data_IF_178653258703
#
_entry.id   IF_178653258703
#
_cell.length_a   1.000
_cell.length_b   1.000
_cell.length_c   1.000
_cell.angle_alpha   90.00
_cell.angle_beta   90.00
_cell.angle_gamma   90.00
#
_symmetry.space_group_name_H-M   'P 1'
#
loop_
_entity.id
_entity.type
_entity.pdbx_description
1 polymer ?
#
# COMPACT_ATOMS: atom_id res chain seq x y z
N UNK A 1 -8.63 -14.79 -9.04
CA UNK A 1 -8.70 -14.68 -8.20
C UNK A 1 -8.50 -15.75 -7.24
N UNK A 2 -7.05 -15.49 -6.38
CA UNK A 2 -6.89 -16.76 -5.67
C UNK A 2 -7.06 -16.59 -3.93
N UNK A 3 -7.39 -17.64 -3.09
CA UNK A 3 -7.94 -17.16 -1.91
C UNK A 3 -7.41 -18.37 -1.40
N UNK A 4 -6.21 -17.83 0.27
CA UNK A 4 -5.75 -18.80 1.11
C UNK A 4 -6.75 -18.31 2.14
N UNK A 5 -7.08 -19.62 2.98
CA UNK A 5 -7.49 -18.81 4.29
C UNK A 5 -6.75 -20.13 5.00
N UNK A 6 -6.24 -19.53 5.94
CA UNK A 6 -5.34 -19.97 7.44
C UNK A 6 -6.33 -19.82 8.90
N UNK A 7 -6.28 -21.03 9.47
CA UNK A 7 -7.11 -20.69 10.93
C UNK A 7 -8.28 -21.39 10.76
N UNK A 8 -8.84 -22.05 12.05
CA UNK A 8 -10.36 -22.04 12.15
C UNK A 8 -11.35 -20.76 12.13
N UNK A 9 -12.29 -20.77 11.65
CA UNK A 9 -13.40 -20.02 11.78
C UNK A 9 -13.73 -19.04 10.75
N UNK A 10 -14.59 -17.42 10.99
CA UNK A 10 -15.08 -16.65 10.13
C UNK A 10 -13.66 -15.11 10.33
N UNK A 11 -12.78 -15.27 8.79
CA UNK A 11 -12.00 -14.60 9.15
C UNK A 11 -12.11 -13.37 9.08
N UNK A 12 -11.77 -12.10 9.93
CA UNK A 12 -12.06 -10.92 10.30
C UNK A 12 -11.01 -9.92 9.39
N UNK A 13 -9.66 -10.63 9.38
CA UNK A 13 -8.73 -9.72 9.07
C UNK A 13 -8.46 -10.18 7.42
N UNK A 14 -8.16 -9.28 6.01
CA UNK A 14 -7.77 -10.21 4.99
C UNK A 14 -6.56 -9.16 4.69
N UNK A 15 -5.70 -10.27 3.74
CA UNK A 15 -4.39 -9.39 2.85
C UNK A 15 -4.55 -9.60 1.35
N UNK A 16 -4.80 -8.21 1.09
CA UNK A 16 -5.25 -8.31 -0.87
C UNK A 16 -3.57 -7.66 -1.27
N UNK A 17 -3.33 -8.76 -2.33
CA UNK A 17 -1.71 -8.14 -3.53
C UNK A 17 -2.46 -8.65 -4.93
N UNK A 18 -1.50 -7.59 -5.56
CA UNK A 18 -2.15 -7.53 -6.75
C UNK A 18 -3.11 -7.22 -7.44
N UNK A 19 -3.74 -5.99 -7.14
CA UNK A 19 -4.74 -5.38 -7.87
C UNK A 19 -4.25 -4.82 -8.98
N UNK A 20 -2.98 -4.42 -9.21
CA UNK A 20 -2.28 -4.20 -10.07
C UNK A 20 -1.69 -5.34 -10.50
N UNK A 21 -2.14 -6.01 -12.13
CA UNK A 21 -0.98 -7.08 -12.25
C UNK A 21 0.29 -7.14 -12.44
N UNK A 22 0.67 -5.24 -12.57
CA UNK A 22 2.47 -4.99 -12.90
C UNK A 22 3.18 -5.19 -11.78
N UNK A 23 2.20 -5.47 -10.68
CA UNK A 23 2.66 -4.93 -9.17
C UNK A 23 2.91 -6.22 -7.99
N UNK A 24 4.07 -7.17 -8.32
CA UNK A 24 4.06 -8.48 -8.05
C UNK A 24 4.31 -8.78 -7.03
N UNK A 25 4.44 -7.69 -6.03
CA UNK A 25 4.92 -7.92 -4.49
C UNK A 25 4.15 -8.11 -4.14
N UNK A 26 3.02 -8.04 -3.66
CA UNK A 26 1.94 -8.63 -2.39
C UNK A 26 1.58 -9.99 -3.06
N UNK A 27 1.59 -10.58 -4.22
CA UNK A 27 1.01 -11.44 -4.62
C UNK A 27 2.58 -12.92 -3.83
N UNK A 28 3.73 -12.26 -4.34
CA UNK A 28 5.16 -13.16 -4.01
C UNK A 28 5.17 -13.16 -2.03
N UNK A 29 4.39 -11.81 -1.79
CA UNK A 29 4.64 -11.93 -0.16
C UNK A 29 4.24 -13.03 0.27
N UNK A 30 2.48 -12.98 -0.09
CA UNK A 30 1.94 -14.25 0.07
C UNK A 30 1.87 -15.30 0.10
N UNK A 31 2.26 -15.78 -1.30
CA UNK A 31 2.96 -17.17 -1.49
C UNK A 31 3.76 -17.68 -0.34
N UNK A 32 4.60 -16.38 -0.42
CA UNK A 32 6.15 -16.78 0.56
C UNK A 32 5.21 -16.96 2.16
N UNK A 33 4.60 -16.29 2.60
CA UNK A 33 4.13 -16.93 4.05
C UNK A 33 3.75 -17.39 3.62
N UNK A 34 2.24 -17.95 2.61
CA UNK A 34 1.77 -18.85 2.66
C UNK A 34 2.45 -20.61 2.82
N UNK A 35 3.66 -20.06 1.83
CA UNK A 35 4.73 -21.75 1.89
C UNK A 35 5.52 -21.77 3.56
N UNK A 36 5.25 -20.84 3.83
CA UNK A 36 5.77 -21.08 5.50
C UNK A 36 5.18 -21.89 6.13
N UNK A 37 4.15 -22.02 5.70
CA UNK A 37 3.03 -22.71 6.76
C UNK A 37 2.57 -22.43 8.41
N UNK A 38 2.19 -20.54 8.28
CA UNK A 38 2.27 -20.28 9.96
C UNK A 38 1.36 -20.64 10.46
N UNK A 39 2.01 -20.78 11.78
CA UNK A 39 0.47 -20.67 12.92
C UNK A 39 -0.25 -19.98 13.17
N UNK A 40 -1.45 -19.47 13.36
CA UNK A 40 -2.37 -18.56 13.20
C UNK A 40 -2.82 -18.40 14.42
N UNK A 41 -2.77 -17.83 15.60
CA UNK A 41 -3.80 -17.62 16.10
C UNK A 41 -5.26 -17.29 16.29
N UNK A 42 -6.00 -16.58 14.61
CA UNK A 42 -6.77 -15.95 14.49
C UNK A 42 -7.06 -16.69 13.04
N UNK A 43 -8.22 -16.56 12.40
CA UNK A 43 -8.49 -16.65 11.22
C UNK A 43 -8.16 -15.90 10.18
N UNK A 44 -7.38 -15.65 8.76
CA UNK A 44 -7.45 -15.10 8.07
C UNK A 44 -6.95 -15.44 6.83
N UNK A 45 -7.87 -14.16 5.98
CA UNK A 45 -7.85 -14.66 4.66
C UNK A 45 -6.22 -13.71 3.65
N UNK A 46 -6.12 -14.25 2.50
CA UNK A 46 -4.82 -13.87 1.81
C UNK A 46 -4.97 -14.04 0.39
N UNK A 47 -5.41 -13.15 -0.01
CA UNK A 47 -5.81 -12.77 -1.86
C UNK A 47 -5.23 -12.33 -2.86
N UNK A 48 -4.56 -12.51 -3.36
CA UNK A 48 -3.65 -12.74 -4.99
C UNK A 48 -5.31 -11.81 -5.65
N UNK A 49 -5.47 -10.92 -6.15
CA UNK A 49 -6.53 -10.27 -6.56
C UNK A 49 -6.86 -10.56 -8.48
N UNK A 50 -6.18 -10.10 -9.03
CA UNK A 50 -6.34 -9.49 -10.73
C UNK A 50 -4.92 -11.12 -11.26
N UNK A 51 -5.36 -12.23 -11.03
CA UNK A 51 -4.33 -13.14 -11.44
C UNK A 51 -4.38 -13.06 -12.78
N UNK A 52 -4.67 -13.07 -13.56
CA UNK A 52 -5.14 -13.09 -14.93
C UNK A 52 -3.85 -11.95 -15.94
N UNK A 53 -3.78 -10.42 -14.90
CA UNK A 53 -3.21 -9.54 -15.17
C UNK A 53 -1.69 -9.69 -14.95
N UNK A 54 -1.71 -10.26 -13.58
CA UNK A 54 -0.31 -10.54 -13.62
C UNK A 54 0.26 -11.44 -13.68
N UNK A 55 -0.16 -12.47 -14.42
CA UNK A 55 0.04 -13.68 -15.60
C UNK A 55 0.27 -13.26 -16.82
N UNK A 56 0.07 -12.07 -17.08
CA UNK A 56 -0.10 -10.90 -18.17
C UNK A 56 1.22 -9.64 -18.10
N UNK A 57 1.74 -9.75 -16.92
CA UNK A 57 2.36 -8.59 -16.84
C UNK A 57 2.08 -7.46 -16.97
N UNK A 58 0.72 -6.92 -16.92
CA UNK A 58 -0.07 -5.76 -17.62
C UNK A 58 -0.63 -4.96 -15.95
N UNK A 59 -1.06 -3.70 -15.90
CA UNK A 59 -1.87 -3.41 -14.81
C UNK A 59 -2.76 -3.50 -14.49
N UNK A 60 -3.85 -3.92 -16.01
CA UNK A 60 -5.03 -4.79 -15.98
C UNK A 60 -5.54 -4.93 -17.28
N UNK A 61 -6.52 -5.81 -17.62
CA UNK A 61 -6.48 -6.71 -19.10
C UNK A 61 -7.83 -5.24 -19.58
N UNK A 62 -8.94 -5.19 -18.76
CA UNK A 62 -10.42 -4.32 -19.43
C UNK A 62 -10.01 -2.92 -19.03
N UNK A 63 -10.26 -2.87 -17.75
CA UNK A 63 -10.05 -1.47 -16.88
C UNK A 63 -9.42 -1.62 -15.52
N UNK A 64 -8.72 -0.45 -14.59
CA UNK A 64 -8.36 -0.50 -13.46
C UNK A 64 -8.84 -0.99 -12.55
N UNK A 65 -8.79 -2.39 -11.80
CA UNK A 65 -9.42 -2.98 -10.83
C UNK A 65 -9.51 -1.87 -9.56
N UNK A 66 -8.24 -0.67 -9.63
CA UNK A 66 -8.80 0.29 -8.26
C UNK A 66 -9.01 0.98 -8.73
N UNK A 67 -10.46 1.00 -10.05
CA UNK A 67 -11.84 2.25 -10.17
C UNK A 67 -13.16 1.39 -10.38
N UNK A 68 -12.96 -0.05 -10.24
CA UNK A 68 -14.03 -0.76 -10.74
C UNK A 68 -15.05 -1.04 -9.17
N UNK A 69 -14.44 -0.59 -8.28
CA UNK A 69 -15.33 -0.90 -7.09
C UNK A 69 -16.42 0.11 -6.72
N UNK A 70 -17.96 -0.62 -6.47
CA UNK A 70 -18.24 -1.63 -5.93
C UNK A 70 -18.40 -3.15 -7.23
N UNK A 71 -18.05 -2.82 -7.92
CA UNK A 71 -17.71 -3.81 -9.42
C UNK A 71 -19.35 -3.96 -10.00
N UNK A 72 -19.67 -5.14 -10.62
CA UNK A 72 -20.78 -5.82 -11.18
C UNK A 72 -20.76 -7.18 -12.05
N UNK A 73 -21.35 -8.48 -10.88
CA UNK A 73 -21.21 -9.72 -11.58
C UNK A 73 -21.52 -10.10 -12.62
N UNK A 74 -22.04 -8.81 -13.46
CA UNK A 74 -22.78 -8.94 -15.12
C UNK A 74 -22.24 -8.05 -15.69
N UNK A 75 -21.27 -7.32 -15.42
CA UNK A 75 -20.02 -6.53 -16.30
C UNK A 75 -19.28 -7.77 -17.23
N UNK A 76 -19.38 -6.79 -18.27
CA UNK A 76 -18.62 -7.31 -19.57
C UNK A 76 -16.83 -7.80 -19.70
N UNK A 77 -16.60 -6.62 -18.83
CA UNK A 77 -15.66 -6.43 -18.38
C UNK A 77 -14.71 -7.12 -17.10
N UNK A 78 -13.71 -8.03 -17.52
CA UNK A 78 -12.85 -8.50 -16.20
C UNK A 78 -12.80 -7.97 -14.66
N UNK A 79 -12.06 -6.65 -14.51
CA UNK A 79 -12.01 -5.82 -13.83
C UNK A 79 -13.14 -6.01 -12.77
N UNK A 80 -14.19 -5.34 -13.68
CA UNK A 80 -15.69 -5.02 -13.12
C UNK A 80 -16.30 -6.02 -12.61
N UNK A 81 -16.14 -7.70 -13.23
CA UNK A 81 -16.93 -8.85 -12.43
C UNK A 81 -16.20 -8.89 -11.15
N UNK A 82 -14.47 -8.89 -11.39
CA UNK A 82 -13.52 -8.91 -10.46
C UNK A 82 -13.75 -8.21 -9.26
N UNK A 83 -14.15 -6.72 -9.44
CA UNK A 83 -14.13 -5.93 -8.55
C UNK A 83 -15.44 -6.32 -6.94
N UNK A 84 -16.45 -6.70 -8.00
CA UNK A 84 -17.77 -7.20 -7.13
C UNK A 84 -17.36 -8.46 -6.31
N UNK A 85 -16.54 -9.43 -6.30
CA UNK A 85 -16.70 -10.36 -6.18
C UNK A 85 -15.55 -10.06 -5.20
N UNK A 86 -13.95 -9.49 -5.56
CA UNK A 86 -13.22 -9.02 -4.04
C UNK A 86 -13.95 -7.85 -3.18
N UNK A 87 -14.48 -7.02 -3.61
CA UNK A 87 -15.53 -6.41 -2.39
C UNK A 87 -16.47 -7.35 -1.46
N UNK A 88 -16.70 -8.67 -2.26
CA UNK A 88 -17.61 -9.39 -1.14
C UNK A 88 -16.69 -10.24 -0.33
N UNK A 89 -15.55 -10.49 -0.61
CA UNK A 89 -14.74 -11.45 0.11
C UNK A 89 -13.85 -10.76 0.90
N UNK A 90 -13.71 -9.27 1.02
CA UNK A 90 -12.96 -8.54 2.03
C UNK A 90 -13.73 -7.58 3.03
N UNK A 91 -15.19 -8.33 2.76
CA UNK A 91 -16.56 -6.83 3.74
C UNK A 91 -15.75 -7.82 4.72
N UNK A 92 -16.41 -6.88 6.10
CA UNK A 92 -16.53 -7.55 7.19
C UNK A 92 -15.43 -7.19 8.10
N UNK A 93 -14.18 -7.51 6.80
CA UNK A 93 -12.76 -7.57 7.59
C UNK A 93 -11.96 -6.56 7.32
N UNK A 94 -10.94 -6.15 8.18
CA UNK A 94 -9.50 -5.07 7.84
C UNK A 94 -9.06 -5.52 7.09
N UNK A 95 -9.22 -5.12 6.20
CA UNK A 95 -8.63 -4.97 4.81
C UNK A 95 -6.75 -4.51 4.82
N UNK A 96 -6.13 -5.07 4.22
CA UNK A 96 -4.47 -4.80 4.21
C UNK A 96 -3.73 -4.93 2.70
N UNK A 97 -4.70 -4.31 2.18
CA UNK A 97 -3.89 -3.99 0.31
C UNK A 97 -2.48 -3.51 -0.41
N UNK A 98 -1.84 -4.73 -0.95
CA UNK A 98 -0.25 -3.97 -0.68
C UNK A 98 -0.02 -3.39 -2.10
N UNK A 99 0.19 -2.56 -2.41
CA UNK A 99 0.39 -1.96 -3.95
C UNK A 99 2.33 -1.64 -3.88
N UNK A 100 2.75 -1.34 -5.24
CA UNK A 100 4.15 -1.02 -5.07
C UNK A 100 4.03 0.44 -6.83
N UNK A 101 4.73 0.87 -6.47
CA UNK A 101 4.96 2.47 -7.10
C UNK A 101 6.15 2.94 -7.51
N UNK A 102 5.68 3.63 -8.68
CA UNK A 102 7.01 4.22 -9.54
C UNK A 102 7.86 5.27 -9.15
N UNK A 103 7.48 6.22 -7.55
CA UNK A 103 7.68 7.06 -7.25
C UNK A 103 8.35 7.23 -5.90
N UNK A 104 8.44 6.31 -5.44
CA UNK A 104 9.79 6.26 -3.92
C UNK A 104 9.18 4.60 -3.45
N UNK A 105 11.11 4.66 -2.78
CA UNK A 105 11.63 3.27 -2.76
C UNK A 105 11.16 2.65 -1.30
N UNK A 106 10.97 3.82 0.04
CA UNK A 106 10.84 3.04 1.27
C UNK A 106 8.72 2.75 1.01
N UNK A 107 8.32 1.98 2.00
CA UNK A 107 7.31 1.76 2.20
C UNK A 107 6.80 3.03 3.24
N UNK A 108 5.14 2.92 2.93
CA UNK A 108 4.27 4.22 2.94
C UNK A 108 3.21 3.30 3.16
N UNK A 109 2.47 3.78 4.16
CA UNK A 109 0.92 3.23 4.29
C UNK A 109 -0.37 4.50 3.87
N UNK A 110 -1.26 4.22 3.44
CA UNK A 110 -2.46 4.98 2.66
C UNK A 110 -3.20 4.70 3.61
N UNK A 111 -4.42 5.59 4.00
CA UNK A 111 -5.61 5.40 4.43
C UNK A 111 -6.54 6.78 4.21
N UNK A 112 -7.65 6.21 3.63
CA UNK A 112 -9.07 7.53 3.62
C UNK A 112 -8.89 8.23 4.83
N UNK A 113 -8.81 8.13 5.68
CA UNK A 113 -9.44 8.91 6.87
C UNK A 113 -8.07 8.28 7.98
N UNK A 114 -7.69 9.44 8.88
CA UNK A 114 -6.50 8.78 10.25
C UNK A 114 -7.78 8.04 11.07
N UNK A 115 -8.29 7.12 11.39
CA UNK A 115 -9.39 6.79 12.09
C UNK A 115 -8.83 5.71 13.16
N UNK A 116 -9.54 5.61 14.03
CA UNK A 116 -9.09 4.79 14.98
C UNK A 116 -8.78 3.33 14.77
N UNK A 117 -8.87 2.74 13.71
CA UNK A 117 -8.10 1.88 13.05
C UNK A 117 -6.37 1.97 12.94
N UNK A 118 -6.60 2.65 12.03
CA UNK A 118 -5.42 3.41 11.22
C UNK A 118 -4.67 3.69 12.74
N UNK A 119 -5.26 4.32 13.61
CA UNK A 119 -3.82 4.46 14.56
C UNK A 119 -3.70 3.37 15.07
N UNK A 120 -4.49 2.28 15.58
CA UNK A 120 -3.92 1.36 15.82
C UNK A 120 -3.20 0.13 15.34
N UNK A 121 -3.37 0.17 14.34
CA UNK A 121 -2.48 -0.29 13.23
C UNK A 121 -0.95 0.28 13.04
N UNK A 122 -0.93 1.05 12.10
CA UNK A 122 -0.14 2.24 11.39
C UNK A 122 1.30 2.51 11.92
N UNK A 123 0.89 2.62 13.09
CA UNK A 123 2.31 2.96 14.00
C UNK A 123 3.14 1.41 14.21
N UNK A 124 2.87 0.31 13.87
CA UNK A 124 2.75 -0.50 13.97
C UNK A 124 3.52 -1.19 12.61
N UNK A 125 3.93 -0.75 11.57
CA UNK A 125 4.23 -1.23 10.33
C UNK A 125 5.81 -0.31 10.14
N UNK A 126 6.02 -1.19 9.18
CA UNK A 126 7.37 -1.04 9.55
C UNK A 126 7.38 -0.07 7.85
N UNK A 127 6.72 1.14 8.03
CA UNK A 127 6.81 2.04 7.19
C UNK A 127 6.97 3.78 7.42
N UNK A 128 7.27 4.52 6.74
CA UNK A 128 8.01 5.90 6.83
C UNK A 128 6.80 7.07 7.17
N UNK A 129 5.73 7.14 6.12
CA UNK A 129 5.07 7.65 6.48
C UNK A 129 3.58 7.20 6.56
N UNK A 130 2.90 7.86 7.00
CA UNK A 130 1.13 7.76 6.47
C UNK A 130 0.50 8.75 5.49
N UNK A 131 -0.32 8.10 4.95
CA UNK A 131 -0.90 8.93 3.59
C UNK A 131 -2.43 9.11 4.14
N UNK A 132 -3.48 10.49 4.34
CA UNK A 132 -5.05 10.63 3.84
C UNK A 132 -5.06 10.95 3.11
N UNK A 133 -5.71 9.97 2.34
CA UNK A 133 -6.35 10.20 0.71
C UNK A 133 -7.50 11.45 0.92
N UNK A 134 -8.56 11.50 1.80
CA UNK A 134 -9.06 12.22 2.24
C UNK A 134 -10.12 12.25 0.91
N UNK A 135 -10.77 13.25 -0.26
CA UNK A 135 -11.62 13.03 -1.40
C UNK A 135 -10.97 12.29 -2.53
N UNK A 136 -9.94 11.44 -2.24
CA UNK A 136 -9.21 11.50 -3.60
C UNK A 136 -9.40 9.68 -3.63
N UNK A 137 -10.13 8.81 -2.93
CA UNK A 137 -10.31 7.77 -2.87
C UNK A 137 -11.79 6.83 -4.01
N UNK A 138 -12.88 7.80 -4.75
CA UNK A 138 -14.00 7.49 -4.90
C UNK A 138 -13.42 5.97 -6.26
N UNK A 139 -14.48 5.14 -6.51
CA UNK A 139 -14.30 4.01 -6.78
C UNK A 139 -13.17 3.21 -6.92
N UNK A 140 -12.39 3.26 -5.47
CA UNK A 140 -11.13 2.19 -5.09
C UNK A 140 -11.62 1.39 -3.93
N UNK A 141 -10.88 0.08 -4.12
CA UNK A 141 -10.99 -0.39 -2.46
C UNK A 141 -10.64 -0.03 -1.43
N UNK A 142 -9.98 1.15 -0.84
CA UNK A 142 -9.89 1.88 0.44
C UNK A 142 -11.18 2.44 0.74
N UNK A 143 -11.63 2.61 -0.11
CA UNK A 143 -13.20 3.41 0.19
C UNK A 143 -14.04 2.17 1.33
N UNK A 144 -13.65 0.71 1.24
CA UNK A 144 -14.28 -0.06 1.79
C UNK A 144 -13.57 0.31 3.75
N UNK A 145 -14.85 -0.04 4.06
CA UNK A 145 -14.29 0.46 5.74
C UNK A 145 -13.37 -0.57 6.50
N UNK A 146 -12.30 0.60 7.16
CA UNK A 146 -10.87 -0.38 7.90
C UNK A 146 -9.92 -1.09 6.30
N UNK A 147 -10.05 -0.27 5.50
CA UNK A 147 -8.92 -0.46 4.52
C UNK A 147 -7.31 0.24 5.08
N UNK A 148 -6.38 -0.78 5.07
CA UNK A 148 -4.90 0.28 4.94
C UNK A 148 -4.56 -0.25 3.46
N UNK A 149 -3.85 0.92 2.93
CA UNK A 149 -3.52 0.53 1.78
C UNK A 149 -2.15 0.63 1.80
N UNK A 150 -0.74 -0.16 1.25
CA UNK A 150 0.10 0.45 1.46
C UNK A 150 1.20 0.19 0.00
N UNK A 151 2.11 1.08 0.00
CA UNK A 151 3.24 1.10 -0.88
C UNK A 151 4.58 0.53 -0.88
N UNK A 152 4.73 -0.96 -1.02
CA UNK A 152 5.81 -1.78 -0.34
C UNK A 152 6.88 -0.70 -0.98
N UNK A 153 7.31 -0.44 -2.04
CA UNK A 153 8.53 0.45 -2.58
C UNK A 153 8.47 0.45 -4.01
N UNK A 154 9.61 0.11 -5.00
CA UNK A 154 9.48 0.55 -6.13
C UNK A 154 9.20 -0.72 -6.74
N UNK A 155 7.63 -0.53 -8.08
CA UNK A 155 7.54 -1.23 -8.78
C UNK A 155 8.76 -2.79 -9.48
N UNK A 156 7.77 -3.88 -9.24
CA UNK A 156 9.05 -5.13 -10.16
C UNK A 156 10.26 -5.08 -9.42
N UNK A 157 10.91 -4.49 -8.75
CA UNK A 157 12.03 -4.95 -7.22
C UNK A 157 11.77 -6.17 -6.44
N UNK A 158 12.77 -6.61 -6.29
CA UNK A 158 12.91 -7.46 -5.42
C UNK A 158 12.62 -6.85 -3.86
N UNK A 159 13.14 -5.90 -3.72
CA UNK A 159 13.40 -4.98 -2.38
C UNK A 159 11.27 -4.84 -2.37
N UNK A 160 10.82 -4.43 -3.13
CA UNK A 160 9.30 -4.62 -2.97
C UNK A 160 8.64 -5.36 -2.57
N UNK A 161 9.36 -6.93 -2.75
CA UNK A 161 8.28 -8.09 -2.29
C UNK A 161 8.55 -8.54 -1.08
N UNK A 162 10.13 -8.44 -0.37
CA UNK A 162 10.40 -8.14 0.46
C UNK A 162 10.07 -7.25 1.58
N UNK A 163 10.01 -6.08 1.30
CA UNK A 163 9.55 -5.39 2.43
C UNK A 163 7.58 -5.65 2.50
N UNK A 164 6.88 -6.08 1.25
CA UNK A 164 5.38 -6.86 1.58
C UNK A 164 5.54 -7.40 2.27
N UNK A 165 6.29 -8.51 2.07
CA UNK A 165 6.59 -9.86 3.35
C UNK A 165 6.49 -9.43 4.78
N UNK A 166 7.27 -8.23 5.27
CA UNK A 166 7.70 -7.86 6.42
C UNK A 166 6.42 -7.27 6.84
N UNK A 167 5.89 -6.23 5.45
CA UNK A 167 4.36 -5.64 5.96
C UNK A 167 3.45 -6.25 6.14
N UNK A 168 3.13 -7.84 5.67
CA UNK A 168 2.58 -8.79 5.86
C UNK A 168 1.94 -9.14 7.41
N UNK A 169 4.02 -9.83 7.53
CA UNK A 169 3.96 -9.65 9.35
C UNK A 169 3.22 -8.71 10.19
N UNK A 170 3.79 -7.83 10.11
CA UNK A 170 3.68 -6.62 10.66
C UNK A 170 1.90 -6.43 11.00
N UNK A 171 1.01 -6.23 10.20
CA UNK A 171 -0.15 -5.88 9.72
C UNK A 171 -0.89 -7.43 10.55
N UNK A 172 -0.23 -8.61 10.25
CA UNK A 172 -1.14 -9.63 10.69
C UNK A 172 -0.70 -9.46 12.45
N UNK A 173 0.53 -9.06 12.90
CA UNK A 173 0.98 -9.25 14.33
C UNK A 173 0.06 -8.19 14.79
N UNK A 174 -0.16 -6.80 14.13
CA UNK A 174 -0.86 -6.13 14.98
C UNK A 174 -2.39 -6.13 15.11
N UNK A 175 -2.91 -7.30 14.26
CA UNK A 175 -4.05 -7.33 14.49
C UNK A 175 -4.64 -8.98 15.17
N UNK A 176 -3.59 -9.40 15.94
CA UNK A 176 -3.36 -10.46 16.49
C UNK A 176 -3.66 -12.10 15.90
N UNK A 177 -3.33 -11.75 14.66
CA UNK A 177 -3.83 -13.23 13.83
C UNK A 177 -2.19 -13.82 13.61
N UNK A 178 -1.12 -13.34 14.12
CA UNK A 178 0.32 -13.33 14.11
C UNK A 178 0.70 -13.12 16.36
N UNK A 179 1.23 -14.04 16.66
CA UNK A 179 1.86 -13.81 17.83
C UNK A 179 2.33 -12.57 17.78
N UNK A 180 2.28 -11.93 19.41
CA UNK A 180 2.95 -11.06 18.99
C UNK A 180 4.37 -11.72 19.09
N UNK A 181 5.70 -10.56 18.86
CA UNK A 181 7.17 -11.17 19.10
C UNK A 181 7.29 -11.36 20.72
N UNK A 182 7.91 -12.28 21.19
CA UNK A 182 8.69 -12.76 22.06
C UNK A 182 9.45 -11.47 22.86
N UNK A 183 9.73 -10.56 23.65
CA UNK A 183 10.68 -9.78 24.16
C UNK A 183 10.83 -10.53 24.98
N UNK A 184 12.19 -11.32 24.77
CA UNK A 184 13.57 -11.30 25.87
C UNK A 184 13.86 -11.07 26.59
N UNK A 185 12.90 -10.62 27.93
CA UNK A 185 13.47 -10.02 28.76
C UNK A 185 15.35 -10.07 29.49
N UNK A 186 15.58 -11.03 29.08
CA UNK A 186 16.81 -11.51 29.69
C UNK A 186 17.81 -11.26 28.25
N UNK A 187 18.80 -10.24 28.09
CA UNK A 187 20.20 -9.80 27.24
C UNK A 187 20.76 -11.05 26.85
N UNK A 188 20.26 -12.19 26.33
CA UNK A 188 21.28 -13.52 26.05
C UNK A 188 20.00 -13.10 24.02
N UNK A 189 20.24 -13.05 23.48
CA UNK A 189 19.59 -13.10 21.81
C UNK A 189 19.86 -14.39 21.68
N UNK A 190 18.23 -15.39 21.83
CA UNK A 190 18.22 -15.86 21.44
C UNK A 190 18.47 -16.57 19.85
N UNK A 191 19.20 -17.33 19.42
CA UNK A 191 19.22 -17.94 18.37
C UNK A 191 17.91 -18.54 17.45
N UNK A 192 16.87 -17.07 16.91
CA UNK A 192 15.91 -17.22 16.41
C UNK A 192 17.17 -16.62 14.73
N UNK A 193 17.36 -17.75 13.76
CA UNK A 193 17.88 -17.49 12.75
C UNK A 193 17.49 -16.41 11.93
N UNK A 194 15.98 -16.02 12.65
CA UNK A 194 15.31 -15.06 11.20
C UNK A 194 15.16 -13.24 12.15
N UNK A 195 16.34 -13.38 13.12
CA UNK A 195 16.21 -12.20 14.08
C UNK A 195 17.53 -11.30 12.99
N UNK A 196 18.31 -11.81 12.50
CA UNK A 196 19.12 -11.04 11.65
C UNK A 196 18.66 -10.23 10.82
N UNK A 197 17.63 -10.51 9.91
CA UNK A 197 16.83 -9.54 8.37
C UNK A 197 15.63 -8.88 8.87
N UNK A 198 15.19 -9.12 10.03
CA UNK A 198 14.00 -8.48 10.04
C UNK A 198 14.21 -6.99 10.56
N UNK A 199 13.72 -6.38 9.42
CA UNK A 199 13.64 -5.07 10.18
C UNK A 199 12.86 -4.70 11.09
N UNK A 200 12.99 -3.40 12.14
CA UNK A 200 12.82 -3.54 13.48
C UNK A 200 11.24 -3.54 13.42
N UNK A 201 10.15 -4.49 13.48
CA UNK A 201 9.01 -4.74 13.35
C UNK A 201 7.99 -3.63 14.29
N UNK A 202 8.11 -2.54 14.70
CA UNK A 202 8.03 -1.62 15.25
C UNK A 202 8.66 -0.48 15.70
N UNK A 203 8.37 0.42 15.30
CA UNK A 203 8.23 1.77 16.05
C UNK A 203 8.34 1.77 17.49
N UNK A 204 9.66 2.12 17.96
CA UNK A 204 10.25 1.93 19.71
C UNK A 204 8.45 2.34 19.92
N UNK A 205 8.49 2.65 21.27
CA UNK A 205 7.35 3.08 22.56
C UNK A 205 7.40 5.08 22.01
N UNK A 206 8.53 5.58 21.18
CA UNK A 206 8.44 6.85 21.23
C UNK A 206 8.73 7.29 19.76
N UNK A 207 8.39 6.23 19.12
CA UNK A 207 8.40 6.40 17.37
C UNK A 207 7.24 6.85 17.35
N UNK A 208 7.05 8.17 16.42
CA UNK A 208 6.14 8.68 15.99
C UNK A 208 5.81 8.72 14.44
N UNK A 209 4.86 7.94 14.06
CA UNK A 209 4.66 8.18 12.15
C UNK A 209 4.14 9.48 11.58
N UNK A 210 5.14 10.18 10.62
CA UNK A 210 4.46 11.61 10.04
C UNK A 210 3.11 11.45 9.18
N UNK A 211 2.03 12.19 9.18
CA UNK A 211 1.24 11.74 8.68
C UNK A 211 1.25 13.37 7.40
N UNK A 212 0.74 12.84 6.28
CA UNK A 212 0.49 13.99 5.28
C UNK A 212 -1.11 13.67 4.91
N UNK A 213 -1.66 14.70 4.24
CA UNK A 213 -2.57 14.52 3.68
C UNK A 213 -2.77 14.84 2.38
N UNK A 214 -3.29 14.10 1.25
CA UNK A 214 -3.55 14.68 -0.20
C UNK A 214 -4.90 16.33 -0.36
N UNK A 215 -4.23 16.78 -0.66
CA UNK A 215 -4.68 18.18 -1.18
C UNK A 215 -4.98 18.70 -2.79
N UNK A 216 -4.63 17.92 -3.61
CA UNK A 216 -4.89 18.13 -4.61
C UNK A 216 -3.90 17.24 -5.86
N UNK A 217 -4.39 16.98 -6.48
CA UNK A 217 -3.86 16.36 -8.18
C UNK A 217 -2.99 17.14 -9.03
N UNK A 218 -1.54 16.88 -8.95
CA UNK A 218 -0.80 17.34 -10.44
C UNK A 218 -0.77 17.31 -11.64
N UNK A 219 -1.80 18.03 -12.28
CA UNK A 219 -1.76 17.58 -13.82
C UNK A 219 -0.98 17.40 -14.47
N UNK A 220 -0.87 16.27 -15.31
CA UNK A 220 0.26 15.61 -16.48
C UNK A 220 -0.02 15.85 -17.76
N UNK A 221 0.23 17.24 -18.42
CA UNK A 221 0.02 17.11 -19.75
C UNK A 221 0.27 15.65 -20.64
N UNK A 222 -0.31 15.78 -22.10
CA UNK A 222 0.22 14.69 -23.40
C UNK A 222 2.05 15.54 -23.37
N UNK A 223 2.93 14.59 -23.42
CA UNK A 223 4.32 15.45 -23.64
C UNK A 223 5.32 14.22 -24.13
N UNK A 224 6.06 14.17 -24.76
CA UNK A 224 7.17 12.60 -25.59
C UNK A 224 8.05 12.50 -24.16
N UNK A 225 8.61 13.66 -23.46
CA UNK A 225 9.37 13.24 -21.81
C UNK A 225 8.89 14.12 -21.14
N UNK A 226 9.30 13.39 -19.52
CA UNK A 226 8.64 13.84 -18.34
C UNK A 226 10.07 13.38 -17.82
N UNK A 227 9.80 14.65 -16.72
CA UNK A 227 10.76 14.64 -15.39
C UNK A 227 10.89 14.96 -14.55
N UNK A 228 11.19 14.44 -12.99
CA UNK A 228 10.51 14.58 -11.93
C UNK A 228 11.72 15.50 -11.12
N UNK A 229 12.12 16.55 -10.55
CA UNK A 229 13.13 16.96 -9.47
C UNK A 229 12.93 16.82 -8.53
N UNK A 230 11.54 16.59 -7.61
CA UNK A 230 11.06 16.81 -6.21
C UNK A 230 11.50 15.15 -6.08
N UNK A 231 11.93 15.34 -4.85
CA UNK A 231 11.44 14.17 -3.57
C UNK A 231 9.88 14.05 -3.01
N UNK A 232 9.71 13.05 -3.05
CA UNK A 232 8.06 12.58 -2.63
C UNK A 232 8.73 12.52 -0.81
N UNK A 233 7.70 13.55 -0.37
CA UNK A 233 7.48 13.50 1.13
C UNK A 233 8.75 14.75 1.89
N UNK A 234 9.43 15.28 0.95
CA UNK A 234 10.11 16.55 1.02
C UNK A 234 9.33 17.92 0.68
N UNK A 235 9.54 18.76 1.36
CA UNK A 235 8.80 19.87 0.98
C UNK A 235 9.64 20.92 -0.32
N UNK A 236 8.51 21.16 -0.90
CA UNK A 236 9.03 21.96 -2.43
C UNK A 236 8.70 23.44 -1.69
N UNK A 237 9.49 24.58 -1.94
CA UNK A 237 8.85 26.03 -1.95
C UNK A 237 8.10 26.82 -2.94
N UNK A 238 7.74 28.04 -2.49
CA UNK A 238 6.97 28.20 -3.82
C UNK A 238 8.57 29.00 -4.64
N UNK A 239 8.10 28.97 -5.65
CA UNK A 239 8.68 29.32 -7.09
C UNK A 239 10.19 28.24 -7.54
N UNK A 240 9.98 26.79 -6.66
CA UNK A 240 10.96 25.90 -7.01
C UNK A 240 10.49 24.83 -8.15
N UNK A 241 11.30 24.57 -9.09
CA UNK A 241 10.69 23.67 -10.05
C UNK A 241 10.99 22.37 -9.83
N UNK A 242 9.89 21.68 -9.64
CA UNK A 242 9.43 20.24 -9.90
C UNK A 242 9.36 19.33 -10.65
N UNK A 243 8.58 19.81 -11.45
CA UNK A 243 9.19 18.32 -13.08
C UNK A 243 8.81 19.51 -13.60
N UNK A 244 8.47 19.04 -15.44
CA UNK A 244 8.75 19.16 -16.42
C UNK A 244 7.96 18.46 -17.49
N UNK A 245 7.36 18.71 -18.69
CA UNK A 245 6.86 17.99 -19.42
C UNK A 245 7.45 18.61 -20.77
N UNK A 246 8.38 18.05 -21.20
CA UNK A 246 8.91 18.62 -22.53
C UNK A 246 9.77 20.06 -22.69
N UNK A 247 8.97 21.01 -22.76
CA UNK A 247 9.44 22.14 -22.60
C UNK A 247 9.22 22.87 -21.52
N UNK A 248 7.93 22.60 -20.84
CA UNK A 248 6.84 23.37 -19.95
C UNK A 248 7.77 23.00 -19.03
N UNK A 249 8.53 23.55 -17.76
CA UNK A 249 8.89 23.32 -16.79
C UNK A 249 7.44 23.63 -15.73
N UNK A 250 7.36 22.81 -14.64
CA UNK A 250 6.40 23.63 -13.54
C UNK A 250 7.00 23.72 -12.17
N UNK A 251 6.08 25.25 -12.10
CA UNK A 251 6.96 26.10 -10.96
C UNK A 251 5.73 25.70 -10.01
N UNK A 252 6.40 25.39 -8.69
CA UNK A 252 5.34 25.38 -7.32
C UNK A 252 5.03 27.09 -7.29
N UNK A 253 3.88 27.41 -7.05
CA UNK A 253 3.15 28.36 -6.80
C UNK A 253 2.73 28.49 -5.04
N UNK A 254 2.95 27.57 -4.59
CA UNK A 254 2.93 27.50 -2.75
C UNK A 254 3.81 26.35 -2.62
N UNK A 255 4.30 26.30 -0.82
CA UNK A 255 5.02 25.78 -0.38
C UNK A 255 3.65 23.86 -0.46
N UNK A 256 4.45 22.74 -0.92
CA UNK A 256 3.83 21.32 -0.60
C UNK A 256 4.59 20.80 -0.25
N UNK A 257 3.76 19.02 -0.23
CA UNK A 257 4.46 17.86 -0.18
C UNK A 257 4.63 16.95 -1.24
N UNK A 258 5.43 16.67 -2.33
CA UNK A 258 4.85 15.69 -3.11
C UNK A 258 4.83 14.89 -2.48
N UNK A 259 3.92 13.52 -3.61
CA UNK A 259 3.36 12.68 -3.09
C UNK A 259 2.67 11.67 -3.85
N UNK A 260 3.44 10.30 -4.24
CA UNK A 260 3.56 9.48 -5.26
C UNK A 260 3.64 10.32 -6.56
N UNK A 261 4.10 11.24 -6.51
CA UNK A 261 4.73 12.48 -7.89
C UNK A 261 5.88 11.26 -8.46
N UNK A 262 5.95 10.98 -9.48
CA UNK A 262 6.38 10.23 -10.61
C UNK A 262 6.36 10.52 -11.92
N UNK A 263 7.09 10.70 -13.08
CA UNK A 263 7.51 10.93 -14.71
C UNK A 263 6.32 10.06 -15.06
N UNK A 264 5.89 8.45 -14.98
CA UNK A 264 5.65 7.56 -15.75
C UNK A 264 4.87 6.60 -14.68
N UNK A 265 4.09 6.82 -13.55
CA UNK A 265 3.71 6.20 -12.81
C UNK A 265 2.23 6.32 -12.96
N UNK A 266 1.65 7.74 -13.15
CA UNK A 266 0.25 7.62 -13.49
C UNK A 266 0.53 8.36 -14.84
N UNK A 267 -0.89 8.06 -15.87
CA UNK A 267 -1.22 8.48 -17.45
C UNK A 267 -1.35 9.82 -17.35
N UNK A 268 -2.40 10.71 -16.49
CA UNK A 268 -2.68 11.71 -16.64
C UNK A 268 -2.43 12.56 -15.19
N UNK A 269 -1.76 12.63 -14.67
CA UNK A 269 -1.21 13.04 -13.30
C UNK A 269 0.21 12.57 -12.87
N UNK A 270 1.14 13.82 -12.64
CA UNK A 270 2.32 13.51 -12.03
C UNK A 270 2.73 12.93 -10.65
N UNK A 271 1.21 12.91 -9.68
CA UNK A 271 0.90 12.57 -8.46
C UNK A 271 0.14 13.52 -7.80
N UNK A 272 0.36 14.21 -6.62
CA UNK A 272 -0.48 14.46 -6.01
C UNK A 272 0.42 15.72 -5.10
N UNK A 273 -0.15 16.65 -4.98
CA UNK A 273 0.10 17.71 -3.82
C UNK A 273 -0.31 17.86 -2.15
N UNK A 274 0.09 17.67 -0.94
CA UNK A 274 -0.35 17.33 0.44
C UNK A 274 0.44 18.22 0.79
N UNK A 275 -0.01 17.88 2.57
CA UNK A 275 0.37 19.19 3.43
C UNK A 275 1.08 17.80 4.55
N UNK A 276 1.49 18.63 5.36
CA UNK A 276 1.24 17.88 7.07
C UNK A 276 0.84 18.11 7.68
N UNK A 277 -0.15 16.92 8.35
CA UNK A 277 -0.95 17.21 9.38
C UNK A 277 -0.62 16.57 10.97
N UNK A 278 0.54 16.28 11.04
CA UNK A 278 1.35 16.05 12.59
C UNK A 278 1.82 14.53 12.31
N UNK A 279 1.71 14.42 13.98
CA UNK A 279 2.30 12.74 14.15
C UNK A 279 0.98 11.77 14.75
N UNK A 280 1.33 10.54 14.41
CA UNK A 280 0.64 10.10 15.09
C UNK A 280 1.66 8.58 16.06
N UNK A 281 0.61 7.62 16.83
CA UNK A 281 1.69 6.60 17.92
C UNK A 281 0.90 5.69 18.22
#
# INVERSE_FOLDING_TARGET
>A
MRIYELGDGTPEVSVVGSIHGDEPCGARAIERFVAEDPDVERPVKLIVANEEALEADVRYLDEDLNRAFPGDPHADSHERRLAHDLGREVRETTAFSIHSTQSFAEPFAIVDTVDAVARAICPRLPVEYLVETNNFAEGRLIEHAHTIEVEAGLQKSDQAADNAYWLIRAFLTATNVLPAPTVTSDGSGGDDPMSADRPNLGLDEDDSLDVFRLLEKIPKPEADEYEVFATNFEEVSEGEAFARADDETFVADRDFYPILLSAYGYADIFGYAGDTIGQIS
#
